data_IF_195083586164
#
_entry.id   IF_195083586164
#
_cell.length_a   1.000
_cell.length_b   1.000
_cell.length_c   1.000
_cell.angle_alpha   90.00
_cell.angle_beta   90.00
_cell.angle_gamma   90.00
#
_symmetry.space_group_name_H-M   'P 1'
#
loop_
_entity.id
_entity.type
_entity.pdbx_description
1 polymer ?
#
# COMPACT_ATOMS: atom_id res chain seq x y z
N UNK A 1 -7.63 -22.16 -9.89
CA UNK A 1 -8.36 -20.48 -9.71
C UNK A 1 -6.91 -19.57 -10.88
N UNK A 2 -7.11 -18.64 -11.35
CA UNK A 2 -5.99 -18.26 -12.19
C UNK A 2 -5.25 -16.89 -11.17
N UNK A 3 -4.32 -16.88 -11.14
CA UNK A 3 -3.35 -15.79 -10.53
C UNK A 3 -3.46 -14.26 -10.98
N UNK A 4 -4.63 -13.54 -10.46
CA UNK A 4 -4.36 -12.56 -10.30
C UNK A 4 -3.17 -12.11 -10.36
N UNK A 5 -2.37 -11.16 -11.31
CA UNK A 5 -0.70 -10.91 -11.63
C UNK A 5 -1.21 -9.30 -10.69
N UNK A 6 -1.21 -9.41 -9.69
CA UNK A 6 -1.15 -8.23 -8.59
C UNK A 6 0.19 -7.45 -9.35
N UNK A 7 -0.28 -6.61 -10.73
CA UNK A 7 0.29 -5.34 -11.34
C UNK A 7 1.55 -4.66 -10.59
N UNK A 8 1.30 -4.62 -9.48
CA UNK A 8 1.37 -2.98 -8.58
C UNK A 8 3.07 -3.75 -8.02
N UNK A 9 3.87 -5.03 -8.08
CA UNK A 9 5.13 -5.38 -7.84
C UNK A 9 6.12 -4.53 -8.31
N UNK A 10 6.01 -3.46 -9.23
CA UNK A 10 6.50 -2.50 -10.32
C UNK A 10 7.29 -1.50 -9.11
N UNK A 11 7.57 -0.86 -8.24
CA UNK A 11 8.44 -0.40 -7.50
C UNK A 11 9.70 -0.35 -7.85
N UNK A 12 9.60 -0.25 -8.81
CA UNK A 12 11.15 0.02 -9.44
C UNK A 12 12.12 1.16 -8.39
N UNK A 13 12.75 0.74 -7.52
CA UNK A 13 13.64 1.56 -6.26
C UNK A 13 14.72 2.13 -7.57
N UNK A 14 14.65 3.71 -7.76
CA UNK A 14 15.46 4.54 -8.21
C UNK A 14 16.25 5.30 -7.30
N UNK A 15 17.25 4.10 -6.95
CA UNK A 15 18.87 4.96 -6.51
C UNK A 15 19.66 6.35 -7.72
N UNK A 16 19.42 7.08 -6.75
CA UNK A 16 19.82 8.87 -6.97
C UNK A 16 21.29 8.28 -6.15
N UNK A 17 22.48 8.82 -7.39
CA UNK A 17 23.49 8.48 -6.59
C UNK A 17 24.28 10.22 -6.93
N UNK A 18 24.25 11.16 -6.03
CA UNK A 18 24.73 12.52 -6.13
C UNK A 18 25.81 13.27 -6.47
N UNK A 19 26.84 13.65 -7.25
CA UNK A 19 27.90 14.54 -7.13
C UNK A 19 27.31 15.92 -6.42
N UNK A 20 28.78 16.47 -6.29
CA UNK A 20 28.39 18.30 -5.71
C UNK A 20 29.15 19.25 -6.42
N UNK A 21 28.54 19.75 -6.89
CA UNK A 21 28.29 21.28 -7.12
C UNK A 21 27.58 22.41 -6.17
N UNK A 22 27.93 23.64 -5.80
CA UNK A 22 27.09 24.27 -4.54
C UNK A 22 25.50 24.35 -4.80
N UNK A 23 24.98 24.13 -5.79
CA UNK A 23 23.51 23.60 -5.86
C UNK A 23 23.14 22.25 -4.72
N UNK A 24 24.43 21.13 -4.62
CA UNK A 24 24.09 20.21 -4.44
C UNK A 24 24.08 20.12 -2.68
N UNK A 25 24.24 21.21 -1.90
CA UNK A 25 23.37 20.82 -0.48
C UNK A 25 22.38 20.80 -0.61
N UNK A 26 21.24 21.71 -1.61
CA UNK A 26 20.37 21.84 -1.83
C UNK A 26 19.59 19.97 -1.96
N UNK A 27 20.29 19.94 -3.53
CA UNK A 27 20.53 18.62 -4.09
C UNK A 27 20.44 17.12 -3.15
N UNK A 28 21.17 17.61 -2.51
CA UNK A 28 21.23 16.43 -1.17
C UNK A 28 20.94 16.27 -0.76
N UNK A 29 19.88 17.54 0.32
CA UNK A 29 18.83 17.58 0.79
C UNK A 29 17.60 17.43 0.53
N UNK A 30 17.75 17.56 -0.84
CA UNK A 30 16.33 16.98 -1.55
C UNK A 30 16.70 15.42 -1.58
N UNK A 31 18.01 15.01 -2.35
CA UNK A 31 17.53 13.63 -2.59
C UNK A 31 17.82 12.59 -0.70
N UNK A 32 18.14 13.60 -0.30
CA UNK A 32 17.95 12.65 1.43
C UNK A 32 16.50 12.45 1.82
N UNK A 33 15.51 13.65 1.41
CA UNK A 33 14.48 13.83 1.86
C UNK A 33 13.42 12.73 0.96
N UNK A 34 13.71 13.09 -0.50
CA UNK A 34 13.58 11.42 -1.27
C UNK A 34 13.57 10.47 -1.24
N UNK A 35 14.51 10.15 -0.29
CA UNK A 35 15.08 8.85 0.28
C UNK A 35 13.57 8.20 1.56
N UNK A 36 13.99 9.10 2.20
CA UNK A 36 12.83 9.23 3.53
C UNK A 36 11.26 8.68 3.20
N UNK A 37 11.41 9.68 2.05
CA UNK A 37 9.49 9.66 1.12
C UNK A 37 9.53 7.81 0.37
N UNK A 38 10.41 7.41 0.02
CA UNK A 38 10.70 6.38 -0.55
C UNK A 38 10.49 5.27 0.30
N UNK A 39 11.11 5.44 2.11
CA UNK A 39 11.20 4.17 3.23
C UNK A 39 9.47 4.73 3.58
N UNK A 40 9.36 5.48 3.36
CA UNK A 40 7.38 6.12 4.08
C UNK A 40 6.89 5.07 3.44
N UNK A 41 6.33 5.33 2.01
CA UNK A 41 6.13 4.18 1.00
C UNK A 41 6.00 2.72 0.96
N UNK A 42 7.27 2.43 1.25
CA UNK A 42 7.78 0.90 1.35
C UNK A 42 6.80 0.38 2.66
N UNK A 43 6.79 1.54 3.48
CA UNK A 43 6.29 0.88 5.26
C UNK A 43 4.88 0.50 5.15
N UNK A 44 3.99 1.70 4.11
CA UNK A 44 2.39 1.54 3.53
C UNK A 44 2.53 0.28 3.10
N UNK A 45 3.21 0.12 1.90
CA UNK A 45 3.18 -0.89 1.02
C UNK A 45 3.23 -2.51 1.75
N UNK A 46 3.94 -2.50 2.65
CA UNK A 46 4.31 -3.55 3.30
C UNK A 46 3.13 -3.73 4.32
N UNK A 47 2.54 -2.75 4.85
CA UNK A 47 1.43 -2.95 5.55
C UNK A 47 0.23 -3.16 4.80
N UNK A 48 0.53 -2.99 3.56
CA UNK A 48 -1.30 -3.18 2.95
C UNK A 48 -1.13 -4.41 2.01
N UNK A 49 0.34 -5.05 1.91
CA UNK A 49 1.03 -6.71 1.79
C UNK A 49 0.01 -7.27 2.86
N UNK A 50 0.03 -7.09 4.18
CA UNK A 50 0.22 -7.68 5.52
C UNK A 50 -1.61 -7.83 5.43
N UNK A 51 -2.43 -6.74 5.69
CA UNK A 51 -3.60 -6.75 5.42
C UNK A 51 -4.53 -7.34 4.61
N UNK A 52 -3.56 -7.80 3.28
CA UNK A 52 -4.16 -8.81 2.48
C UNK A 52 -4.21 -10.19 2.89
N UNK A 53 -3.25 -10.83 3.77
CA UNK A 53 -3.88 -11.81 3.95
C UNK A 53 -4.99 -11.83 5.24
N UNK A 54 -4.51 -10.84 5.97
CA UNK A 54 -6.27 -10.73 7.17
C UNK A 54 -7.28 -10.23 6.28
N UNK A 55 -7.70 -9.54 5.56
CA UNK A 55 -9.10 -9.71 4.39
C UNK A 55 -9.37 -11.15 4.22
N UNK A 56 -8.34 -12.12 3.12
CA UNK A 56 -8.23 -13.14 2.87
C UNK A 56 -9.15 -13.77 4.15
N UNK A 57 -7.51 -13.81 4.92
CA UNK A 57 -8.68 -15.43 6.64
C UNK A 57 -9.80 -14.36 7.14
N UNK A 58 -9.96 -13.33 6.94
CA UNK A 58 -11.54 -12.93 7.39
C UNK A 58 -12.77 -13.50 6.66
N UNK A 59 -12.31 -13.01 5.47
CA UNK A 59 -13.61 -13.49 3.97
C UNK A 59 -13.43 -15.12 4.80
N UNK A 60 -12.47 -15.80 4.28
CA UNK A 60 -13.19 -17.79 5.04
C UNK A 60 -13.59 -17.63 5.84
N UNK A 61 -13.41 -16.84 7.06
CA UNK A 61 -13.78 -16.99 8.42
C UNK A 61 -15.72 -17.00 7.93
N UNK A 62 -16.06 -15.36 6.98
CA UNK A 62 -17.58 -15.27 6.67
C UNK A 62 -17.94 -16.31 6.93
N UNK A 63 -17.57 -16.43 5.18
CA UNK A 63 -17.38 -17.58 4.53
C UNK A 63 -18.42 -18.99 4.88
N UNK A 64 -17.34 -19.31 6.09
CA UNK A 64 -17.77 -20.90 6.79
C UNK A 64 -18.95 -20.38 7.29
N UNK A 65 -19.27 -19.02 8.57
CA UNK A 65 -19.86 -19.13 9.08
C UNK A 65 -21.92 -18.82 8.04
N UNK A 66 -21.19 -18.06 7.23
CA UNK A 66 -22.58 -17.46 6.25
C UNK A 66 -23.42 -18.98 5.76
N UNK A 67 -22.16 -20.21 5.17
CA UNK A 67 -23.27 -21.30 5.41
C UNK A 67 -24.53 -21.95 5.77
N UNK A 68 -23.95 -21.55 7.41
CA UNK A 68 -25.27 -21.93 7.71
C UNK A 68 -25.92 -20.55 8.66
N UNK A 69 -25.97 -19.83 8.02
CA UNK A 69 -27.25 -18.81 8.38
C UNK A 69 -28.78 -19.15 8.56
N UNK A 70 -28.58 -19.88 7.89
CA UNK A 70 -30.22 -20.34 8.12
C UNK A 70 -30.46 -21.09 8.65
N UNK A 71 -29.34 -21.88 9.53
CA UNK A 71 -29.99 -22.91 10.46
C UNK A 71 -30.91 -22.46 11.39
N UNK A 72 -30.49 -21.51 12.25
CA UNK A 72 -31.13 -20.44 12.85
C UNK A 72 -30.53 -19.19 13.31
N UNK A 73 -31.62 -18.60 13.88
CA UNK A 73 -31.09 -16.80 14.44
C UNK A 73 -30.11 -17.17 14.91
N UNK A 74 -29.11 -17.92 15.86
CA UNK A 74 -27.93 -17.49 16.20
C UNK A 74 -27.02 -17.83 15.51
N UNK A 75 -27.03 -18.65 14.19
CA UNK A 75 -26.19 -18.48 12.74
C UNK A 75 -25.92 -17.47 12.07
N UNK A 76 -27.15 -17.00 12.31
CA UNK A 76 -27.62 -15.69 11.22
C UNK A 76 -26.26 -15.20 12.49
N UNK A 77 -26.82 -14.94 13.53
CA UNK A 77 -25.81 -13.23 14.13
C UNK A 77 -24.40 -13.58 14.04
N UNK A 78 -23.93 -14.65 14.58
CA UNK A 78 -22.64 -15.27 14.04
C UNK A 78 -22.35 -14.76 12.74
N UNK A 79 -23.01 -15.09 11.69
CA UNK A 79 -22.15 -14.77 10.80
C UNK A 79 -22.81 -13.13 10.08
N UNK A 80 -23.28 -12.37 10.76
CA UNK A 80 -23.33 -10.99 10.96
C UNK A 80 -22.15 -10.27 11.27
N UNK A 81 -21.93 -10.98 12.65
CA UNK A 81 -20.65 -11.00 13.27
C UNK A 81 -19.40 -10.81 12.97
N UNK A 82 -19.00 -11.63 11.97
CA UNK A 82 -17.64 -12.10 11.11
C UNK A 82 -17.89 -11.40 9.72
N UNK A 83 -19.26 -10.82 9.41
CA UNK A 83 -19.20 -10.00 8.09
C UNK A 83 -19.00 -8.79 8.36
N UNK A 84 -18.77 -8.23 9.40
CA UNK A 84 -18.58 -6.98 10.28
C UNK A 84 -16.64 -6.85 10.22
N UNK A 85 -16.70 -7.96 10.95
CA UNK A 85 -14.74 -8.08 10.73
C UNK A 85 -14.43 -8.13 9.38
N UNK A 86 -14.73 -8.88 8.78
CA UNK A 86 -14.32 -8.70 6.77
C UNK A 86 -14.10 -7.55 6.45
N UNK A 87 -15.80 -6.83 6.37
CA UNK A 87 -16.09 -5.94 5.88
C UNK A 87 -15.20 -3.96 6.30
N UNK A 88 -14.85 -4.72 7.89
CA UNK A 88 -13.88 -3.40 8.13
C UNK A 88 -12.17 -3.79 7.31
N UNK A 89 -11.93 -4.83 7.97
CA UNK A 89 -10.75 -5.40 7.49
C UNK A 89 -10.69 -4.58 5.65
N UNK A 90 -11.69 -4.70 4.89
CA UNK A 90 -11.88 -4.42 3.23
C UNK A 90 -11.76 -3.12 3.63
N UNK A 91 -12.40 -2.37 4.05
CA UNK A 91 -11.94 -0.40 4.23
C UNK A 91 -11.12 -0.59 4.90
N UNK A 92 -10.39 -0.95 5.30
CA UNK A 92 -8.82 -0.50 5.48
C UNK A 92 -7.91 -0.80 4.79
N UNK A 93 -8.14 -1.65 4.31
CA UNK A 93 -7.54 -2.08 3.47
C UNK A 93 -7.71 -1.58 1.38
N UNK A 94 -8.74 -0.86 1.55
CA UNK A 94 -9.23 0.20 0.06
C UNK A 94 -8.42 1.23 0.66
N UNK A 95 -8.54 1.88 2.04
CA UNK A 95 -8.11 2.93 2.22
C UNK A 95 -6.54 3.12 1.78
N UNK A 96 -5.81 1.67 2.53
CA UNK A 96 -4.69 1.79 2.28
C UNK A 96 -3.91 1.83 1.14
N UNK A 97 -5.02 0.89 0.34
CA UNK A 97 -4.56 1.27 -1.56
C UNK A 97 -4.58 2.31 -1.66
N UNK A 98 -5.39 3.46 -1.32
CA UNK A 98 -5.78 4.41 -2.22
C UNK A 98 -4.54 5.78 -1.80
N UNK A 99 -4.56 5.56 -0.43
CA UNK A 99 -2.95 6.41 0.36
C UNK A 99 -2.22 6.37 -0.56
N UNK A 100 -1.84 4.56 -0.56
CA UNK A 100 -0.07 4.17 -1.69
C UNK A 100 -0.07 4.83 -2.83
N UNK A 101 -1.59 5.08 -3.48
CA UNK A 101 -1.50 5.20 -4.44
C UNK A 101 -1.15 6.55 -4.77
N UNK A 102 -1.68 7.66 -4.15
CA UNK A 102 -1.78 9.08 -3.98
C UNK A 102 0.19 9.41 -3.78
N UNK A 103 0.36 8.44 -2.08
CA UNK A 103 2.09 8.78 -1.95
C UNK A 103 3.17 8.73 -3.27
N UNK A 104 2.52 7.42 -4.47
CA UNK A 104 3.71 6.73 -5.38
C UNK A 104 3.85 7.54 -6.08
N UNK A 105 2.20 8.85 -6.48
CA UNK A 105 2.00 9.46 -7.70
C UNK A 105 2.80 10.99 -6.98
N UNK A 106 2.58 11.48 -5.89
CA UNK A 106 3.23 12.43 -5.87
C UNK A 106 4.97 12.28 -5.28
N UNK A 107 5.13 11.10 -5.41
CA UNK A 107 6.62 10.63 -4.90
C UNK A 107 7.96 10.63 -6.34
N UNK A 108 7.14 10.37 -7.57
CA UNK A 108 7.00 10.54 -8.82
C UNK A 108 7.30 11.90 -9.02
N UNK A 109 6.60 12.83 -8.76
CA UNK A 109 6.89 13.79 -9.50
C UNK A 109 7.48 14.44 -8.78
N UNK A 110 8.04 14.57 -7.40
CA UNK A 110 8.98 15.36 -6.78
C UNK A 110 10.14 14.34 -7.13
N UNK A 111 10.54 13.03 -7.79
CA UNK A 111 12.02 12.50 -7.89
C UNK A 111 12.02 13.00 -9.83
N UNK A 112 10.80 13.70 -10.13
CA UNK A 112 10.78 13.76 -11.44
C UNK A 112 11.59 15.68 -11.71
N UNK A 113 10.77 16.18 -10.64
CA UNK A 113 11.23 17.66 -10.22
C UNK A 113 12.68 17.39 -9.76
N UNK A 114 12.81 16.89 -8.80
CA UNK A 114 14.57 16.43 -8.83
C UNK A 114 15.34 16.19 -9.83
N UNK A 115 15.25 15.30 -10.53
CA UNK A 115 15.89 14.82 -11.40
C UNK A 115 15.79 16.13 -12.78
N UNK A 116 15.07 17.07 -13.08
CA UNK A 116 15.44 18.09 -13.65
C UNK A 116 15.55 19.01 -13.18
N UNK A 117 16.25 19.14 -12.16
CA UNK A 117 16.92 20.47 -11.37
C UNK A 117 18.25 20.33 -10.46
N UNK A 118 18.51 18.79 -10.30
CA UNK A 118 20.15 17.93 -9.81
C UNK A 118 20.51 16.92 -10.49
N UNK A 119 19.80 16.40 -11.34
CA UNK A 119 20.74 15.52 -11.95
C UNK A 119 21.58 15.67 -13.36
N UNK A 120 20.92 17.06 -14.23
CA UNK A 120 21.06 17.16 -15.44
C UNK A 120 22.04 17.75 -16.15
N UNK A 121 22.72 17.17 -16.98
CA UNK A 121 23.91 17.29 -17.01
C UNK A 121 24.74 19.14 -17.29
#
# INVERSE_FOLDING_TARGET
MKPMISSLSALAAVFVIAMPSASALTCAQQAADLQNRQIEVQEIAEARLALVDEVEAAGDAWEDVEVHRLASKSHAQVADEAKVKYDALKADLFQKETDLQSMVVSLNDEVAAYNSKCVKD
#
